data_IF_414767563781
#
_entry.id   IF_414767563781
#
_cell.length_a   1.000
_cell.length_b   1.000
_cell.length_c   1.000
_cell.angle_alpha   90.00
_cell.angle_beta   90.00
_cell.angle_gamma   90.00
#
_symmetry.space_group_name_H-M   'P 1'
#
loop_
_entity.id
_entity.type
_entity.pdbx_description
1 polymer ?
2 non-polymer ?
3 non-polymer ?
4 non-polymer ?
5 water ?
#
# COMPACT_ATOMS: atom_id res chain seq x y z
N UNK A 11 8.36 16.78 3.35
CA UNK A 11 9.15 17.38 4.48
C UNK A 11 9.13 16.76 5.89
N UNK A 12 7.97 16.50 6.51
CA UNK A 12 7.99 15.71 7.77
C UNK A 12 6.92 14.60 7.84
N UNK A 13 7.18 13.61 8.68
CA UNK A 13 6.18 12.59 9.02
C UNK A 13 5.59 12.91 10.38
N UNK A 14 4.29 12.80 10.46
CA UNK A 14 3.58 12.96 11.72
C UNK A 14 3.48 11.56 12.37
N UNK A 15 3.92 11.44 13.62
CA UNK A 15 3.75 10.21 14.43
C UNK A 15 2.83 10.54 15.61
N UNK A 16 3.00 9.89 16.75
CA UNK A 16 2.04 9.98 17.82
C UNK A 16 2.19 11.24 18.63
N UNK A 17 1.18 11.53 19.46
CA UNK A 17 1.23 12.64 20.41
C UNK A 17 1.57 14.02 19.82
N UNK A 18 1.13 14.26 18.58
CA UNK A 18 1.41 15.50 17.89
C UNK A 18 2.82 15.72 17.39
N UNK A 19 3.72 14.73 17.57
CA UNK A 19 5.15 14.85 17.14
C UNK A 19 5.32 14.65 15.65
N UNK A 20 6.32 15.31 15.05
CA UNK A 20 6.70 15.10 13.65
C UNK A 20 8.21 14.97 13.55
N UNK A 21 8.67 14.14 12.62
CA UNK A 21 10.14 14.00 12.39
C UNK A 21 10.46 14.23 10.91
N UNK A 22 11.66 14.76 10.61
CA UNK A 22 12.09 14.98 9.22
C UNK A 22 12.03 13.69 8.45
N UNK A 23 11.71 13.77 7.17
CA UNK A 23 11.78 12.58 6.32
C UNK A 23 13.26 12.26 6.08
N UNK A 24 13.55 11.09 5.51
CA UNK A 24 14.93 10.81 5.02
C UNK A 24 15.91 10.55 6.17
N UNK A 25 15.43 10.17 7.33
CA UNK A 25 16.34 9.83 8.43
C UNK A 25 15.74 8.73 9.27
N UNK A 26 16.10 7.47 9.00
CA UNK A 26 15.38 6.38 9.68
C UNK A 26 15.70 6.33 11.20
N UNK A 27 16.95 6.63 11.56
CA UNK A 27 17.37 6.78 12.96
C UNK A 27 16.45 7.72 13.76
N UNK A 28 16.19 8.91 13.21
CA UNK A 28 15.26 9.87 13.81
C UNK A 28 13.82 9.39 13.86
N UNK A 29 13.39 8.66 12.84
CA UNK A 29 12.02 8.11 12.81
C UNK A 29 11.81 7.06 13.91
N UNK A 30 12.74 6.12 14.03
CA UNK A 30 12.68 5.06 15.09
C UNK A 30 12.79 5.64 16.48
N UNK A 31 13.65 6.66 16.63
CA UNK A 31 13.76 7.34 17.92
C UNK A 31 12.47 8.10 18.26
N UNK A 32 11.91 8.78 17.26
CA UNK A 32 10.60 9.45 17.36
C UNK A 32 9.53 8.45 17.82
N UNK A 33 9.44 7.31 17.15
CA UNK A 33 8.45 6.29 17.56
C UNK A 33 8.68 5.83 19.00
N UNK A 34 9.91 5.56 19.36
CA UNK A 34 10.17 5.22 20.76
C UNK A 34 9.64 6.28 21.77
N UNK A 35 9.83 7.56 21.45
CA UNK A 35 9.50 8.64 22.35
C UNK A 35 8.00 8.93 22.40
N UNK A 36 7.35 8.84 21.23
CA UNK A 36 5.99 9.40 21.00
C UNK A 36 4.95 8.38 20.51
N UNK A 37 5.42 7.24 20.05
CA UNK A 37 4.51 6.25 19.46
C UNK A 37 4.22 6.53 17.99
N UNK A 38 3.54 5.59 17.34
CA UNK A 38 3.09 5.77 15.96
C UNK A 38 1.92 6.73 15.89
N UNK A 39 1.65 7.22 14.69
CA UNK A 39 0.48 8.10 14.50
C UNK A 39 -0.81 7.49 15.10
N UNK A 40 -1.01 6.18 14.90
CA UNK A 40 -2.16 5.48 15.46
C UNK A 40 -1.78 4.03 15.80
N UNK A 41 -1.91 3.69 17.08
CA UNK A 41 -1.64 2.36 17.57
C UNK A 41 -2.86 1.52 17.11
N UNK A 42 -2.68 0.26 16.67
CA UNK A 42 -3.85 -0.52 16.24
C UNK A 42 -4.78 -0.82 17.40
N UNK A 43 -6.05 -1.02 17.10
CA UNK A 43 -7.03 -1.48 18.10
C UNK A 43 -7.10 -2.99 18.04
N UNK A 44 -6.57 -3.69 19.04
CA UNK A 44 -6.54 -5.15 18.97
C UNK A 44 -7.73 -5.78 19.67
N UNK A 45 -8.06 -7.02 19.36
CA UNK A 45 -9.19 -7.70 19.99
C UNK A 45 -8.72 -8.65 21.10
N UNK A 46 -7.62 -9.36 20.83
CA UNK A 46 -7.13 -10.43 21.70
C UNK A 46 -5.88 -10.06 22.49
N UNK A 47 -5.20 -8.99 22.07
CA UNK A 47 -3.83 -8.67 22.56
C UNK A 47 -2.89 -9.88 22.53
N UNK A 48 -2.98 -10.64 21.44
CA UNK A 48 -2.24 -11.88 21.30
C UNK A 48 -1.79 -12.05 19.87
N UNK A 49 -0.52 -12.39 19.71
CA UNK A 49 0.04 -12.61 18.36
C UNK A 49 0.66 -14.02 18.41
N UNK A 50 0.48 -14.81 17.35
CA UNK A 50 1.07 -16.14 17.24
C UNK A 50 2.38 -16.04 16.48
N UNK A 51 3.41 -16.66 17.04
CA UNK A 51 4.69 -16.80 16.34
C UNK A 51 4.83 -18.26 16.02
N UNK A 52 4.80 -18.56 14.72
CA UNK A 52 4.70 -19.93 14.22
C UNK A 52 6.00 -20.31 13.54
N UNK A 53 6.58 -21.43 13.96
CA UNK A 53 7.86 -21.86 13.41
C UNK A 53 8.08 -23.35 13.61
N UNK A 54 9.28 -23.82 13.28
CA UNK A 54 9.56 -25.25 13.39
C UNK A 54 10.33 -25.62 14.67
N UNK A 55 10.80 -26.87 14.75
CA UNK A 55 11.59 -27.39 15.87
C UNK A 55 13.05 -26.91 15.90
N UNK A 56 13.41 -26.18 15.04
CA UNK A 56 14.83 -25.89 14.95
C UNK A 56 15.15 -24.46 15.35
N UNK A 57 16.45 -24.27 15.57
CA UNK A 57 16.93 -22.93 15.98
C UNK A 57 16.17 -22.36 17.16
N UNK A 58 16.45 -22.87 18.35
CA UNK A 58 15.82 -22.43 19.59
C UNK A 58 16.26 -21.02 19.98
N UNK A 59 17.56 -20.82 20.18
CA UNK A 59 18.09 -19.52 20.61
C UNK A 59 17.99 -18.40 19.57
N UNK A 60 17.89 -18.76 18.29
CA UNK A 60 17.63 -17.79 17.22
C UNK A 60 16.20 -17.28 17.34
N UNK A 61 15.28 -18.22 17.53
CA UNK A 61 13.87 -17.90 17.68
C UNK A 61 13.59 -17.18 19.02
N UNK A 62 14.25 -17.62 20.09
CA UNK A 62 14.15 -16.88 21.34
C UNK A 62 14.59 -15.43 21.26
N UNK A 63 15.74 -15.18 20.62
CA UNK A 63 16.19 -13.81 20.36
C UNK A 63 15.24 -13.03 19.42
N UNK A 64 14.72 -13.72 18.40
CA UNK A 64 13.70 -13.12 17.55
C UNK A 64 12.45 -12.75 18.36
N UNK A 65 11.97 -13.67 19.19
CA UNK A 65 10.75 -13.42 19.98
C UNK A 65 10.97 -12.25 20.96
N UNK A 66 12.14 -12.24 21.58
CA UNK A 66 12.52 -11.18 22.51
C UNK A 66 12.55 -9.80 21.81
N UNK A 67 13.12 -9.72 20.60
CA UNK A 67 13.12 -8.49 19.79
C UNK A 67 11.73 -8.03 19.37
N UNK A 68 10.91 -8.97 18.89
CA UNK A 68 9.54 -8.64 18.50
C UNK A 68 8.81 -8.07 19.72
N UNK A 69 8.94 -8.75 20.85
CA UNK A 69 8.21 -8.36 22.07
C UNK A 69 8.64 -6.97 22.57
N UNK A 70 9.96 -6.78 22.70
CA UNK A 70 10.57 -5.50 23.05
C UNK A 70 10.12 -4.34 22.15
N UNK A 71 10.22 -4.51 20.83
CA UNK A 71 9.95 -3.41 19.91
C UNK A 71 8.46 -3.13 19.76
N UNK A 72 7.63 -4.18 19.78
CA UNK A 72 6.19 -3.93 19.75
C UNK A 72 5.78 -3.04 20.93
N UNK A 73 6.37 -3.32 22.09
CA UNK A 73 6.11 -2.55 23.31
C UNK A 73 6.75 -1.14 23.28
N UNK A 74 8.05 -1.06 22.95
CA UNK A 74 8.84 0.17 23.15
C UNK A 74 8.85 1.10 21.95
N UNK A 75 8.91 0.53 20.76
CA UNK A 75 8.83 1.36 19.58
C UNK A 75 7.38 1.64 19.17
N UNK A 76 6.54 0.61 19.15
CA UNK A 76 5.17 0.73 18.61
C UNK A 76 4.10 1.08 19.64
N UNK A 77 4.48 1.01 20.92
CA UNK A 77 3.60 1.39 22.09
C UNK A 77 2.32 0.56 22.09
N UNK A 78 2.44 -0.69 21.63
CA UNK A 78 1.40 -1.67 21.83
C UNK A 78 1.76 -2.49 23.07
N UNK A 79 1.05 -2.26 24.19
CA UNK A 79 1.43 -2.82 25.47
C UNK A 79 0.71 -4.09 25.78
N UNK A 80 1.29 -4.93 26.65
CA UNK A 80 0.64 -6.17 27.15
C UNK A 80 0.24 -7.21 26.08
N UNK A 81 1.02 -7.25 25.01
CA UNK A 81 0.79 -8.27 24.00
C UNK A 81 1.35 -9.58 24.48
N UNK A 82 0.57 -10.66 24.41
CA UNK A 82 1.14 -12.00 24.59
C UNK A 82 1.56 -12.55 23.23
N UNK A 83 2.77 -13.08 23.13
CA UNK A 83 3.19 -13.73 21.89
C UNK A 83 3.16 -15.23 22.17
N UNK A 84 2.22 -15.94 21.56
CA UNK A 84 2.13 -17.36 21.80
C UNK A 84 2.86 -18.08 20.67
N UNK A 85 3.44 -19.22 20.98
CA UNK A 85 4.20 -19.94 19.98
C UNK A 85 3.52 -21.22 19.51
N UNK A 86 3.57 -21.48 18.20
CA UNK A 86 3.06 -22.73 17.60
C UNK A 86 4.15 -23.38 16.73
N UNK A 87 4.27 -24.70 16.83
CA UNK A 87 5.35 -25.43 16.21
C UNK A 87 4.78 -26.33 15.11
N UNK A 88 5.34 -26.22 13.90
CA UNK A 88 5.08 -27.19 12.84
C UNK A 88 6.24 -28.19 12.74
N UNK A 89 5.91 -29.44 12.38
CA UNK A 89 6.84 -30.56 12.41
C UNK A 89 7.52 -30.94 11.08
N UNK A 90 6.91 -30.57 9.94
CA UNK A 90 7.60 -30.69 8.66
C UNK A 90 7.32 -29.48 7.76
N UNK A 91 8.28 -29.14 6.87
CA UNK A 91 8.16 -27.90 6.10
C UNK A 91 7.27 -28.12 4.88
N UNK A 92 6.01 -28.45 5.11
CA UNK A 92 5.06 -28.71 4.02
C UNK A 92 3.71 -28.08 4.32
N UNK A 93 2.94 -27.86 3.24
CA UNK A 93 1.72 -27.08 3.35
C UNK A 93 0.81 -27.52 4.49
N UNK A 94 0.52 -28.82 4.54
CA UNK A 94 -0.46 -29.40 5.48
C UNK A 94 -0.04 -29.25 6.95
N UNK A 95 1.22 -29.56 7.23
CA UNK A 95 1.81 -29.38 8.55
C UNK A 95 1.73 -27.91 9.05
N UNK A 96 2.10 -26.96 8.20
CA UNK A 96 2.09 -25.54 8.60
C UNK A 96 0.69 -24.97 8.74
N UNK A 97 -0.19 -25.29 7.79
CA UNK A 97 -1.59 -24.80 7.88
C UNK A 97 -2.34 -25.32 9.09
N UNK A 98 -2.07 -26.57 9.50
CA UNK A 98 -2.69 -27.07 10.71
C UNK A 98 -2.39 -26.16 11.92
N UNK A 99 -1.15 -25.69 12.02
CA UNK A 99 -0.74 -24.86 13.14
C UNK A 99 -1.30 -23.47 12.99
N UNK A 100 -1.36 -22.99 11.74
CA UNK A 100 -2.03 -21.73 11.42
C UNK A 100 -3.49 -21.79 11.89
N UNK A 101 -4.21 -22.84 11.46
CA UNK A 101 -5.59 -23.06 11.88
C UNK A 101 -5.76 -23.15 13.39
N UNK A 102 -4.89 -23.90 14.06
CA UNK A 102 -4.92 -23.98 15.54
C UNK A 102 -4.74 -22.62 16.22
N UNK A 103 -3.79 -21.81 15.72
CA UNK A 103 -3.60 -20.42 16.21
C UNK A 103 -4.84 -19.53 16.00
N UNK A 104 -5.40 -19.54 14.80
CA UNK A 104 -6.66 -18.84 14.56
C UNK A 104 -7.75 -19.27 15.59
N UNK A 105 -7.85 -20.56 15.86
CA UNK A 105 -8.85 -21.07 16.80
C UNK A 105 -8.59 -20.66 18.25
N UNK A 106 -7.34 -20.33 18.58
CA UNK A 106 -7.01 -19.88 19.94
C UNK A 106 -7.47 -18.44 20.17
N UNK A 107 -7.58 -17.66 19.10
CA UNK A 107 -7.90 -16.24 19.30
C UNK A 107 -6.64 -15.38 19.26
N UNK A 108 -6.25 -14.97 18.05
CA UNK A 108 -5.05 -14.13 17.85
C UNK A 108 -5.38 -12.97 16.93
N UNK A 109 -4.69 -11.84 17.12
CA UNK A 109 -4.89 -10.68 16.24
C UNK A 109 -4.14 -10.82 14.93
N UNK A 110 -3.07 -11.59 14.97
CA UNK A 110 -2.29 -11.81 13.74
C UNK A 110 -1.28 -12.90 13.94
N UNK A 111 -0.65 -13.29 12.85
CA UNK A 111 0.26 -14.44 12.87
C UNK A 111 1.58 -14.00 12.22
N UNK A 112 2.67 -14.27 12.93
CA UNK A 112 4.00 -14.09 12.38
C UNK A 112 4.55 -15.47 12.08
N UNK A 113 4.74 -15.74 10.79
CA UNK A 113 5.09 -17.08 10.33
C UNK A 113 6.54 -17.13 9.80
N UNK A 114 7.37 -18.00 10.37
CA UNK A 114 8.75 -18.18 9.89
C UNK A 114 8.78 -19.40 8.99
N UNK A 115 9.22 -19.22 7.74
CA UNK A 115 9.22 -20.29 6.72
C UNK A 115 10.61 -20.67 6.22
N UNK A 116 10.77 -21.93 5.74
CA UNK A 116 12.07 -22.34 5.20
C UNK A 116 12.53 -21.48 4.00
N UNK A 117 13.85 -21.41 3.81
CA UNK A 117 14.45 -20.68 2.69
C UNK A 117 13.89 -21.11 1.33
N UNK A 118 13.85 -22.42 1.10
CA UNK A 118 13.94 -22.98 -0.26
C UNK A 118 12.69 -23.73 -0.75
N UNK A 119 11.54 -23.08 -0.63
CA UNK A 119 10.28 -23.63 -1.16
C UNK A 119 9.33 -22.49 -1.57
N UNK A 120 9.58 -21.92 -2.76
CA UNK A 120 8.82 -20.74 -3.22
C UNK A 120 7.31 -20.98 -3.49
N UNK A 121 6.94 -22.10 -4.19
CA UNK A 121 5.51 -22.42 -4.29
C UNK A 121 4.79 -22.55 -2.91
N UNK A 122 5.47 -23.15 -1.92
CA UNK A 122 4.92 -23.24 -0.55
C UNK A 122 4.64 -21.88 0.05
N UNK A 123 5.57 -20.93 -0.11
CA UNK A 123 5.48 -19.57 0.43
C UNK A 123 4.22 -18.90 -0.08
N UNK A 124 4.01 -18.93 -1.40
CA UNK A 124 2.85 -18.29 -2.01
C UNK A 124 1.51 -18.99 -1.74
N UNK A 125 1.52 -20.31 -1.65
CA UNK A 125 0.35 -21.07 -1.20
C UNK A 125 -0.04 -20.60 0.22
N UNK A 126 0.92 -20.47 1.11
CA UNK A 126 0.61 -20.08 2.48
C UNK A 126 0.27 -18.62 2.55
N UNK A 127 1.00 -17.80 1.77
CA UNK A 127 0.73 -16.39 1.66
C UNK A 127 -0.74 -16.16 1.32
N UNK A 128 -1.25 -16.88 0.34
CA UNK A 128 -2.64 -16.66 -0.07
C UNK A 128 -3.63 -17.13 0.99
N UNK A 129 -3.36 -18.28 1.59
CA UNK A 129 -4.14 -18.79 2.74
C UNK A 129 -4.20 -17.77 3.90
N UNK A 130 -3.05 -17.22 4.29
CA UNK A 130 -3.05 -16.31 5.41
C UNK A 130 -3.74 -15.00 5.08
N UNK A 131 -3.50 -14.51 3.88
CA UNK A 131 -4.04 -13.20 3.50
C UNK A 131 -5.57 -13.30 3.53
N UNK A 132 -6.08 -14.41 3.03
CA UNK A 132 -7.54 -14.63 3.05
C UNK A 132 -8.10 -14.87 4.48
N UNK A 133 -7.22 -14.94 5.50
CA UNK A 133 -7.63 -15.45 6.83
C UNK A 133 -7.44 -14.44 7.96
N UNK A 134 -6.27 -13.78 8.03
CA UNK A 134 -5.88 -13.09 9.25
C UNK A 134 -4.61 -12.27 8.95
N UNK A 135 -4.48 -11.11 9.59
CA UNK A 135 -3.23 -10.34 9.38
C UNK A 135 -2.02 -11.19 9.71
N UNK A 136 -1.01 -11.08 8.86
CA UNK A 136 0.14 -11.95 8.96
C UNK A 136 1.40 -11.28 8.46
N UNK A 137 2.52 -11.77 8.98
CA UNK A 137 3.85 -11.33 8.62
C UNK A 137 4.74 -12.56 8.42
N UNK A 138 5.29 -12.68 7.21
CA UNK A 138 6.12 -13.80 6.84
C UNK A 138 7.60 -13.44 7.06
N UNK A 139 8.38 -14.42 7.49
CA UNK A 139 9.83 -14.27 7.68
C UNK A 139 10.49 -15.53 7.17
N UNK A 140 11.78 -15.45 6.84
CA UNK A 140 12.54 -16.59 6.35
C UNK A 140 13.65 -16.89 7.33
N UNK A 141 13.88 -18.18 7.62
CA UNK A 141 14.94 -18.58 8.56
C UNK A 141 16.30 -17.95 8.23
N UNK A 142 16.66 -18.00 6.95
CA UNK A 142 18.00 -17.63 6.47
C UNK A 142 18.39 -16.19 6.75
N UNK A 143 17.39 -15.32 6.94
CA UNK A 143 17.62 -13.93 7.30
C UNK A 143 16.82 -13.52 8.54
N UNK A 149 19.78 -8.62 12.35
CA UNK A 149 18.43 -9.04 12.69
C UNK A 149 17.55 -7.88 13.18
N UNK A 150 18.14 -6.96 13.96
CA UNK A 150 17.38 -5.81 14.49
C UNK A 150 16.83 -4.90 13.39
N UNK A 151 17.61 -4.64 12.35
CA UNK A 151 17.11 -3.92 11.16
C UNK A 151 15.91 -4.66 10.52
N UNK A 152 16.07 -5.94 10.26
CA UNK A 152 15.06 -6.77 9.63
C UNK A 152 13.77 -6.76 10.43
N UNK A 153 13.89 -7.00 11.73
CA UNK A 153 12.72 -7.06 12.63
C UNK A 153 12.02 -5.69 12.67
N UNK A 154 12.82 -4.63 12.67
CA UNK A 154 12.28 -3.27 12.66
C UNK A 154 11.32 -3.04 11.51
N UNK A 155 11.81 -3.37 10.31
CA UNK A 155 11.06 -3.22 9.08
C UNK A 155 9.84 -4.09 9.00
N UNK A 156 9.97 -5.34 9.42
CA UNK A 156 8.81 -6.21 9.39
C UNK A 156 7.70 -5.77 10.32
N UNK A 157 8.06 -5.14 11.44
CA UNK A 157 7.05 -4.61 12.33
C UNK A 157 6.28 -3.38 11.76
N UNK A 158 6.96 -2.54 10.99
CA UNK A 158 6.22 -1.46 10.30
C UNK A 158 5.09 -2.12 9.49
N UNK A 159 5.41 -3.13 8.70
CA UNK A 159 4.39 -3.80 7.90
C UNK A 159 3.30 -4.43 8.79
N UNK A 160 3.72 -5.18 9.81
CA UNK A 160 2.79 -5.93 10.62
C UNK A 160 1.82 -5.01 11.37
N UNK A 161 2.37 -3.95 11.96
CA UNK A 161 1.56 -2.95 12.68
C UNK A 161 0.49 -2.36 11.71
N UNK A 162 0.90 -2.07 10.46
CA UNK A 162 -0.02 -1.56 9.45
C UNK A 162 -1.13 -2.57 9.12
N UNK A 163 -0.74 -3.84 9.00
CA UNK A 163 -1.69 -4.95 8.66
C UNK A 163 -2.70 -5.17 9.76
N UNK A 164 -2.29 -4.84 10.98
CA UNK A 164 -3.14 -4.91 12.15
C UNK A 164 -4.03 -3.72 12.28
N UNK A 165 -3.92 -2.79 11.34
CA UNK A 165 -4.79 -1.62 11.35
C UNK A 165 -4.16 -0.37 11.98
N UNK A 166 -2.89 -0.44 12.36
CA UNK A 166 -2.17 0.71 12.91
C UNK A 166 -1.77 1.68 11.78
N UNK A 167 -1.34 2.88 12.15
CA UNK A 167 -0.85 3.86 11.16
C UNK A 167 0.53 4.31 11.69
N UNK A 168 1.62 3.68 11.17
CA UNK A 168 2.97 4.03 11.62
C UNK A 168 3.23 5.53 11.67
N UNK A 169 3.03 6.19 10.52
CA UNK A 169 3.20 7.65 10.43
C UNK A 169 2.45 8.10 9.19
N UNK A 170 2.12 9.40 9.13
CA UNK A 170 1.42 9.95 7.96
C UNK A 170 2.16 11.18 7.48
N UNK A 171 1.86 11.65 6.28
CA UNK A 171 2.54 12.83 5.75
C UNK A 171 1.83 14.01 6.41
N UNK A 172 2.57 15.06 6.69
CA UNK A 172 2.03 16.33 7.15
C UNK A 172 1.47 17.15 5.97
N UNK A 173 0.15 17.15 5.75
CA UNK A 173 -0.47 17.96 4.71
C UNK A 173 -1.43 19.04 5.25
N UNK A 174 -1.75 20.02 4.43
CA UNK A 174 -2.68 21.10 4.82
C UNK A 174 -4.10 20.59 5.24
N UNK A 175 -4.64 21.05 6.40
CA UNK A 175 -5.97 20.60 6.90
C UNK A 175 -7.14 20.96 5.97
N UNK A 176 -7.03 22.12 5.32
CA UNK A 176 -7.87 22.48 4.19
C UNK A 176 -7.99 21.43 3.09
N UNK A 177 -6.93 20.63 2.88
CA UNK A 177 -6.94 19.53 1.90
C UNK A 177 -7.19 18.15 2.53
N UNK A 178 -7.41 18.15 3.85
CA UNK A 178 -7.76 16.96 4.62
C UNK A 178 -8.76 15.98 4.00
N UNK A 179 -9.70 16.50 3.21
CA UNK A 179 -10.79 15.68 2.67
C UNK A 179 -10.73 15.38 1.16
N UNK A 180 -9.65 15.82 0.49
CA UNK A 180 -9.42 15.51 -0.94
C UNK A 180 -9.22 13.97 -0.96
N UNK A 181 -9.57 13.30 -2.06
CA UNK A 181 -9.20 11.92 -2.21
C UNK A 181 -8.43 11.72 -3.52
N UNK A 182 -7.55 10.74 -3.45
CA UNK A 182 -6.80 10.30 -4.62
C UNK A 182 -7.15 8.84 -4.81
N UNK A 183 -7.46 8.47 -6.05
CA UNK A 183 -7.69 7.10 -6.39
C UNK A 183 -6.54 6.61 -7.28
N UNK A 184 -5.81 5.62 -6.77
CA UNK A 184 -4.86 4.94 -7.59
C UNK A 184 -5.57 3.82 -8.32
N UNK A 185 -5.53 3.84 -9.65
CA UNK A 185 -6.28 2.87 -10.42
C UNK A 185 -5.55 2.46 -11.71
N UNK A 186 -6.09 1.48 -12.42
CA UNK A 186 -5.42 0.95 -13.64
C UNK A 186 -5.51 -0.57 -13.63
N UNK A 187 -4.57 -1.24 -14.28
CA UNK A 187 -4.51 -2.72 -14.30
C UNK A 187 -3.05 -3.17 -14.38
N UNK A 188 -2.82 -4.43 -14.04
CA UNK A 188 -1.55 -5.06 -14.27
C UNK A 188 -1.79 -6.38 -15.01
N UNK A 189 -1.02 -6.59 -16.07
CA UNK A 189 -1.09 -7.82 -16.83
C UNK A 189 -0.41 -8.90 -16.03
N UNK A 190 -1.05 -10.05 -15.98
CA UNK A 190 -0.50 -11.28 -15.44
C UNK A 190 0.34 -11.99 -16.51
N UNK A 191 -0.12 -11.95 -17.75
CA UNK A 191 0.57 -12.52 -18.88
C UNK A 191 0.18 -11.75 -20.13
N UNK A 192 0.43 -12.31 -21.31
CA UNK A 192 0.09 -11.60 -22.55
C UNK A 192 -1.39 -11.31 -22.69
N UNK A 193 -2.24 -12.15 -22.05
CA UNK A 193 -3.70 -12.07 -22.24
C UNK A 193 -4.47 -11.61 -20.98
N UNK A 194 -4.13 -12.15 -19.81
CA UNK A 194 -4.86 -11.90 -18.56
C UNK A 194 -4.32 -10.79 -17.74
N UNK A 195 -5.21 -10.10 -17.02
CA UNK A 195 -4.90 -8.97 -16.15
C UNK A 195 -5.93 -8.89 -15.02
N UNK A 196 -5.66 -8.04 -14.04
CA UNK A 196 -6.68 -7.64 -13.09
C UNK A 196 -6.61 -6.13 -12.97
N UNK A 197 -7.74 -5.54 -12.63
CA UNK A 197 -7.77 -4.11 -12.42
C UNK A 197 -7.74 -3.85 -10.90
N UNK A 198 -7.35 -2.65 -10.51
CA UNK A 198 -7.29 -2.25 -9.09
C UNK A 198 -7.84 -0.84 -8.97
N UNK A 199 -8.33 -0.50 -7.78
CA UNK A 199 -8.68 0.87 -7.50
C UNK A 199 -8.46 1.03 -6.00
N UNK A 200 -7.62 1.98 -5.59
CA UNK A 200 -7.36 2.19 -4.16
C UNK A 200 -7.65 3.65 -3.82
N UNK A 201 -8.37 3.88 -2.74
CA UNK A 201 -8.67 5.25 -2.29
C UNK A 201 -7.67 5.65 -1.20
N UNK A 202 -6.99 6.76 -1.44
CA UNK A 202 -6.06 7.34 -0.45
C UNK A 202 -6.52 8.73 0.01
N UNK A 203 -6.18 9.06 1.25
CA UNK A 203 -6.16 10.42 1.74
C UNK A 203 -4.88 11.11 1.24
N UNK A 204 -4.91 12.44 1.19
CA UNK A 204 -3.70 13.18 0.81
C UNK A 204 -2.50 12.90 1.74
N UNK A 205 -2.74 12.51 2.99
CA UNK A 205 -1.63 12.24 3.89
C UNK A 205 -0.97 10.87 3.63
N UNK A 206 -1.48 10.14 2.63
CA UNK A 206 -0.85 8.88 2.11
C UNK A 206 -1.43 7.58 2.71
N UNK A 207 -2.48 7.70 3.50
CA UNK A 207 -3.10 6.53 4.09
C UNK A 207 -4.11 5.96 3.09
N UNK A 208 -4.06 4.64 2.92
CA UNK A 208 -4.99 3.91 2.06
C UNK A 208 -6.23 3.70 2.88
N UNK A 209 -7.37 4.11 2.36
CA UNK A 209 -8.62 3.91 3.09
C UNK A 209 -9.30 2.62 2.66
N UNK A 210 -9.26 2.34 1.35
CA UNK A 210 -10.07 1.28 0.72
C UNK A 210 -9.34 0.80 -0.53
N UNK A 211 -9.43 -0.49 -0.78
CA UNK A 211 -8.83 -1.12 -1.96
C UNK A 211 -9.76 -2.19 -2.52
N UNK A 212 -9.85 -2.25 -3.84
CA UNK A 212 -10.62 -3.29 -4.51
C UNK A 212 -9.78 -3.78 -5.66
N UNK A 213 -9.91 -5.06 -5.93
CA UNK A 213 -9.30 -5.70 -7.11
C UNK A 213 -10.37 -6.43 -7.86
N UNK A 214 -10.32 -6.37 -9.19
CA UNK A 214 -11.20 -7.19 -10.01
C UNK A 214 -10.73 -8.67 -9.98
N UNK A 215 -11.60 -9.59 -10.43
CA UNK A 215 -11.11 -10.92 -10.78
C UNK A 215 -10.09 -10.79 -11.91
N UNK A 216 -9.30 -11.84 -12.11
CA UNK A 216 -8.49 -11.90 -13.30
C UNK A 216 -9.46 -12.07 -14.50
N UNK A 217 -9.20 -11.25 -15.53
CA UNK A 217 -10.04 -11.17 -16.73
C UNK A 217 -9.10 -11.06 -17.95
N UNK A 218 -9.67 -11.15 -19.15
CA UNK A 218 -8.83 -11.00 -20.32
C UNK A 218 -8.71 -9.51 -20.68
N UNK A 219 -7.72 -9.19 -21.50
CA UNK A 219 -7.51 -7.80 -21.94
C UNK A 219 -8.77 -7.22 -22.59
N UNK A 220 -9.52 -8.02 -23.36
CA UNK A 220 -10.78 -7.60 -23.96
C UNK A 220 -11.78 -6.99 -22.94
N UNK A 221 -11.62 -7.32 -21.66
CA UNK A 221 -12.61 -6.95 -20.63
C UNK A 221 -12.10 -5.83 -19.78
N UNK A 222 -10.89 -5.33 -20.12
CA UNK A 222 -10.22 -4.37 -19.24
C UNK A 222 -11.14 -3.19 -18.89
N UNK A 223 -11.70 -2.53 -19.91
CA UNK A 223 -12.40 -1.25 -19.62
C UNK A 223 -13.68 -1.45 -18.80
N UNK A 224 -14.38 -2.55 -19.07
CA UNK A 224 -15.55 -2.95 -18.30
C UNK A 224 -15.20 -3.07 -16.83
N UNK A 225 -14.12 -3.81 -16.54
CA UNK A 225 -13.77 -4.05 -15.17
C UNK A 225 -13.06 -2.88 -14.51
N UNK A 226 -12.47 -2.00 -15.33
CA UNK A 226 -11.85 -0.80 -14.79
C UNK A 226 -12.89 0.10 -14.12
N UNK A 227 -13.93 0.44 -14.87
CA UNK A 227 -15.08 1.19 -14.35
C UNK A 227 -15.72 0.52 -13.11
N UNK A 228 -16.09 -0.76 -13.21
CA UNK A 228 -16.71 -1.45 -12.08
C UNK A 228 -15.83 -1.49 -10.83
N UNK A 229 -14.52 -1.66 -10.98
CA UNK A 229 -13.60 -1.69 -9.83
C UNK A 229 -13.53 -0.30 -9.14
N UNK A 230 -13.41 0.75 -9.93
CA UNK A 230 -13.45 2.12 -9.38
C UNK A 230 -14.78 2.38 -8.67
N UNK A 231 -15.90 2.12 -9.34
CA UNK A 231 -17.23 2.28 -8.71
C UNK A 231 -17.36 1.53 -7.38
N UNK A 232 -16.93 0.27 -7.36
CA UNK A 232 -16.84 -0.55 -6.12
C UNK A 232 -16.01 0.04 -4.97
N UNK A 233 -14.79 0.48 -5.25
CA UNK A 233 -13.99 1.09 -4.17
C UNK A 233 -14.66 2.38 -3.62
N UNK A 234 -15.21 3.22 -4.50
CA UNK A 234 -15.92 4.45 -4.07
C UNK A 234 -17.17 4.10 -3.25
N UNK A 235 -17.91 3.06 -3.66
CA UNK A 235 -19.04 2.55 -2.86
C UNK A 235 -18.60 2.17 -1.47
N UNK A 236 -17.57 1.33 -1.39
CA UNK A 236 -17.01 0.92 -0.11
C UNK A 236 -16.73 2.13 0.79
N UNK A 237 -15.90 3.03 0.27
CA UNK A 237 -15.50 4.25 0.94
C UNK A 237 -16.72 5.10 1.35
N UNK A 238 -17.67 5.34 0.45
CA UNK A 238 -18.86 6.17 0.77
C UNK A 238 -19.84 5.56 1.73
N UNK A 239 -19.97 4.23 1.67
CA UNK A 239 -20.83 3.56 2.63
C UNK A 239 -20.26 3.71 4.05
N UNK A 240 -18.94 3.64 4.20
CA UNK A 240 -18.30 3.77 5.50
C UNK A 240 -18.04 5.22 5.91
N UNK A 241 -18.04 6.14 4.94
CA UNK A 241 -17.86 7.57 5.24
C UNK A 241 -18.96 8.45 4.60
N UNK A 242 -20.22 8.32 5.03
CA UNK A 242 -21.30 8.90 4.22
C UNK A 242 -21.30 10.46 4.21
N UNK A 243 -20.67 11.08 5.20
CA UNK A 243 -20.71 12.56 5.28
C UNK A 243 -19.41 13.18 4.74
N UNK A 244 -18.54 12.34 4.24
CA UNK A 244 -17.32 12.82 3.61
C UNK A 244 -17.61 13.28 2.19
N UNK A 245 -17.61 14.59 1.97
CA UNK A 245 -17.88 15.15 0.65
C UNK A 245 -16.63 15.16 -0.22
N UNK A 246 -16.70 14.52 -1.37
CA UNK A 246 -15.56 14.55 -2.26
C UNK A 246 -15.74 15.74 -3.22
N UNK A 247 -15.04 16.83 -2.89
CA UNK A 247 -15.08 18.02 -3.68
C UNK A 247 -13.91 18.12 -4.65
N UNK A 248 -12.85 17.37 -4.36
CA UNK A 248 -11.63 17.42 -5.18
C UNK A 248 -11.12 16.02 -5.26
N UNK A 249 -10.98 15.56 -6.49
CA UNK A 249 -10.64 14.18 -6.75
C UNK A 249 -9.50 14.09 -7.75
N UNK A 250 -8.49 13.27 -7.47
CA UNK A 250 -7.42 13.01 -8.45
C UNK A 250 -7.33 11.51 -8.70
N UNK A 251 -7.22 11.13 -9.97
CA UNK A 251 -6.96 9.75 -10.31
C UNK A 251 -5.51 9.64 -10.78
N UNK A 252 -4.81 8.66 -10.24
CA UNK A 252 -3.43 8.32 -10.64
C UNK A 252 -3.53 6.94 -11.29
N UNK A 253 -3.42 6.90 -12.60
CA UNK A 253 -3.54 5.70 -13.37
C UNK A 253 -2.16 5.16 -13.67
N UNK A 254 -1.97 3.87 -13.42
CA UNK A 254 -0.70 3.21 -13.64
C UNK A 254 -0.89 1.74 -13.97
N UNK A 255 0.23 1.08 -14.25
CA UNK A 255 0.26 -0.33 -14.53
C UNK A 255 0.50 -0.66 -15.97
N UNK A 256 1.15 -1.81 -16.15
CA UNK A 256 1.35 -2.43 -17.42
C UNK A 256 -0.01 -2.92 -17.90
N UNK A 257 -0.65 -2.22 -18.83
CA UNK A 257 -2.06 -2.53 -19.14
C UNK A 257 -2.35 -2.27 -20.61
N UNK A 258 -3.52 -2.75 -21.12
CA UNK A 258 -3.78 -2.61 -22.55
C UNK A 258 -3.70 -1.17 -23.01
N UNK A 259 -2.83 -0.91 -23.99
CA UNK A 259 -2.62 0.43 -24.51
C UNK A 259 -3.89 0.87 -25.25
N UNK A 260 -4.81 1.44 -24.47
CA UNK A 260 -6.08 1.93 -24.95
C UNK A 260 -6.17 3.37 -24.48
N UNK A 261 -5.48 4.28 -25.20
CA UNK A 261 -5.29 5.68 -24.78
C UNK A 261 -6.61 6.46 -24.61
N UNK A 262 -7.17 6.86 -25.74
CA UNK A 262 -8.42 7.60 -25.78
C UNK A 262 -9.52 6.78 -25.10
N UNK A 263 -9.63 5.47 -25.41
CA UNK A 263 -10.65 4.59 -24.82
C UNK A 263 -10.67 4.53 -23.28
N UNK A 264 -9.51 4.30 -22.70
CA UNK A 264 -9.39 4.30 -21.28
C UNK A 264 -9.76 5.68 -20.71
N UNK A 265 -9.31 6.77 -21.35
CA UNK A 265 -9.58 8.12 -20.79
C UNK A 265 -11.10 8.42 -20.85
N UNK A 266 -11.71 8.03 -21.98
CA UNK A 266 -13.18 8.11 -22.13
C UNK A 266 -13.90 7.39 -20.97
N UNK A 267 -13.49 6.17 -20.67
CA UNK A 267 -14.14 5.32 -19.67
C UNK A 267 -13.91 5.89 -18.26
N UNK A 268 -12.72 6.44 -18.02
CA UNK A 268 -12.43 7.02 -16.71
C UNK A 268 -13.23 8.31 -16.50
N UNK A 269 -13.27 9.13 -17.55
CA UNK A 269 -14.09 10.34 -17.55
C UNK A 269 -15.58 9.95 -17.27
N UNK A 270 -16.09 8.91 -17.93
CA UNK A 270 -17.48 8.41 -17.73
C UNK A 270 -17.70 7.91 -16.33
N UNK A 271 -16.67 7.24 -15.78
CA UNK A 271 -16.74 6.69 -14.43
C UNK A 271 -16.93 7.83 -13.40
N UNK A 272 -16.14 8.89 -13.53
CA UNK A 272 -16.31 10.06 -12.65
C UNK A 272 -17.70 10.66 -12.81
N UNK A 273 -18.16 10.80 -14.06
CA UNK A 273 -19.47 11.41 -14.33
C UNK A 273 -20.58 10.57 -13.74
N UNK A 274 -20.44 9.26 -13.83
CA UNK A 274 -21.43 8.37 -13.25
C UNK A 274 -21.46 8.48 -11.73
N UNK A 275 -20.29 8.53 -11.09
CA UNK A 275 -20.21 8.67 -9.61
C UNK A 275 -20.85 9.97 -9.11
N UNK A 276 -20.72 11.02 -9.89
CA UNK A 276 -21.39 12.25 -9.58
C UNK A 276 -22.92 12.04 -9.55
N UNK A 277 -23.42 11.10 -10.38
CA UNK A 277 -24.85 10.73 -10.45
C UNK A 277 -25.29 9.81 -9.31
N UNK A 278 -24.46 8.84 -8.93
CA UNK A 278 -24.80 8.06 -7.77
C UNK A 278 -24.66 8.93 -6.46
N UNK A 279 -24.55 10.26 -6.65
CA UNK A 279 -24.17 11.28 -5.62
C UNK A 279 -22.99 10.85 -4.74
N UNK A 280 -22.02 10.15 -5.32
CA UNK A 280 -20.93 9.53 -4.58
C UNK A 280 -19.79 10.50 -4.39
N UNK A 281 -19.62 11.38 -5.37
CA UNK A 281 -18.74 12.51 -5.23
C UNK A 281 -19.64 13.71 -5.44
N UNK A 282 -19.19 14.91 -5.13
CA UNK A 282 -20.11 16.01 -5.25
C UNK A 282 -20.42 16.31 -6.71
N UNK A 283 -21.64 16.80 -6.95
CA UNK A 283 -22.08 17.25 -8.27
C UNK A 283 -21.11 18.25 -8.94
N UNK A 284 -20.40 19.06 -8.16
CA UNK A 284 -19.38 19.96 -8.71
C UNK A 284 -17.94 19.60 -8.33
N UNK A 285 -17.65 18.32 -8.23
CA UNK A 285 -16.28 17.86 -8.04
C UNK A 285 -15.35 18.49 -9.10
N UNK A 286 -14.15 18.91 -8.67
CA UNK A 286 -13.06 19.29 -9.57
C UNK A 286 -12.14 18.10 -9.59
N UNK A 287 -11.90 17.57 -10.78
CA UNK A 287 -11.10 16.35 -10.87
C UNK A 287 -10.08 16.44 -11.97
N UNK A 288 -9.09 15.57 -11.86
CA UNK A 288 -8.12 15.36 -12.93
C UNK A 288 -7.74 13.89 -12.94
N UNK A 289 -7.46 13.42 -14.14
CA UNK A 289 -7.06 12.03 -14.34
C UNK A 289 -5.65 12.15 -14.90
N UNK A 290 -4.70 11.52 -14.22
CA UNK A 290 -3.29 11.60 -14.52
C UNK A 290 -2.75 10.21 -14.83
N UNK A 291 -1.87 10.11 -15.82
CA UNK A 291 -1.10 8.88 -16.03
C UNK A 291 0.25 8.99 -15.38
N UNK A 292 0.59 8.05 -14.52
CA UNK A 292 1.87 8.08 -13.84
C UNK A 292 2.67 6.85 -14.28
N UNK A 293 3.90 7.08 -14.74
CA UNK A 293 4.74 6.01 -15.34
C UNK A 293 6.20 6.23 -14.93
N UNK A 294 6.89 5.19 -14.44
CA UNK A 294 8.36 5.30 -14.25
C UNK A 294 9.02 5.31 -15.60
N UNK A 295 9.98 6.20 -15.83
CA UNK A 295 10.62 6.23 -17.11
C UNK A 295 12.08 5.76 -16.96
N UNK A 296 12.85 5.88 -18.02
CA UNK A 296 14.22 5.37 -17.97
C UNK A 296 15.04 6.19 -16.97
N UNK A 297 15.74 5.52 -16.05
CA UNK A 297 16.62 6.18 -15.07
C UNK A 297 17.71 7.02 -15.73
N UNK A 298 18.16 8.05 -15.05
CA UNK A 298 19.33 8.77 -15.49
C UNK A 298 20.16 9.23 -14.28
N UNK A 299 21.34 9.73 -14.55
CA UNK A 299 22.33 10.04 -13.52
C UNK A 299 22.84 11.47 -13.74
N UNK A 300 22.53 12.36 -12.80
CA UNK A 300 22.99 13.75 -12.88
C UNK A 300 24.44 13.78 -12.43
N UNK A 301 25.35 14.18 -13.33
CA UNK A 301 26.78 14.22 -13.08
C UNK A 301 27.18 15.61 -12.58
N UNK A 309 20.34 19.90 -2.05
CA UNK A 309 19.75 18.73 -2.69
C UNK A 309 18.95 19.16 -3.93
N UNK A 310 19.65 19.72 -4.95
CA UNK A 310 18.93 20.39 -6.06
C UNK A 310 17.96 19.51 -6.91
N UNK A 311 18.33 18.26 -7.16
CA UNK A 311 17.72 17.52 -8.26
C UNK A 311 16.78 16.50 -7.68
N UNK A 312 15.63 16.95 -7.18
CA UNK A 312 14.89 16.19 -6.15
C UNK A 312 13.35 16.24 -6.13
N UNK A 313 12.83 17.33 -5.59
CA UNK A 313 11.40 17.55 -5.62
C UNK A 313 11.16 18.37 -6.88
N UNK A 314 12.07 18.19 -7.84
CA UNK A 314 12.18 19.02 -9.05
C UNK A 314 11.14 18.56 -10.07
N UNK A 315 10.40 19.51 -10.62
CA UNK A 315 9.33 19.22 -11.57
C UNK A 315 9.83 19.83 -12.89
N UNK A 316 9.64 19.07 -13.96
CA UNK A 316 10.13 19.44 -15.28
C UNK A 316 8.89 19.45 -16.14
N UNK A 317 8.61 20.58 -16.79
CA UNK A 317 7.47 20.61 -17.68
C UNK A 317 7.99 20.27 -19.06
N UNK A 318 7.39 19.25 -19.67
CA UNK A 318 7.73 18.85 -21.07
C UNK A 318 6.76 19.43 -22.11
N UNK A 319 5.50 19.65 -21.69
CA UNK A 319 4.43 20.28 -22.50
C UNK A 319 3.34 20.73 -21.54
N UNK A 320 2.27 21.35 -22.05
CA UNK A 320 1.19 21.81 -21.16
C UNK A 320 0.64 20.66 -20.33
N UNK A 321 0.64 19.45 -20.95
CA UNK A 321 0.06 18.23 -20.34
C UNK A 321 1.05 17.22 -19.73
N UNK A 322 2.34 17.38 -19.95
CA UNK A 322 3.26 16.33 -19.56
C UNK A 322 4.43 16.89 -18.75
N UNK A 323 4.71 16.20 -17.64
CA UNK A 323 5.68 16.60 -16.60
C UNK A 323 6.53 15.39 -16.23
N UNK A 324 7.69 15.67 -15.66
CA UNK A 324 8.54 14.68 -15.06
C UNK A 324 8.86 15.13 -13.64
N UNK A 325 8.86 14.19 -12.73
CA UNK A 325 9.38 14.42 -11.38
C UNK A 325 10.64 13.65 -11.20
N UNK A 326 11.69 14.34 -10.74
CA UNK A 326 13.01 13.71 -10.63
C UNK A 326 13.21 13.01 -9.27
N UNK A 327 12.53 11.90 -9.09
CA UNK A 327 12.64 11.16 -7.83
C UNK A 327 14.03 10.51 -7.65
N UNK A 328 14.59 10.58 -6.44
CA UNK A 328 15.87 9.96 -6.17
C UNK A 328 15.74 8.43 -6.09
N UNK A 329 16.75 7.71 -6.60
CA UNK A 329 16.82 6.26 -6.44
C UNK A 329 16.77 5.91 -4.96
N UNK A 330 15.93 4.94 -4.59
CA UNK A 330 15.81 4.58 -3.17
C UNK A 330 17.01 3.83 -2.61
N UNK A 331 17.07 3.79 -1.27
CA UNK A 331 18.05 3.00 -0.46
C UNK A 331 19.54 3.39 -0.64
N UNK A 332 19.78 4.65 -1.02
CA UNK A 332 21.12 5.24 -1.18
C UNK A 332 21.84 4.73 -2.43
N UNK A 340 27.68 11.22 -8.67
CA UNK A 340 26.44 11.23 -9.44
C UNK A 340 25.21 11.08 -8.52
N UNK A 341 24.10 11.71 -8.92
CA UNK A 341 22.83 11.54 -8.28
C UNK A 341 21.98 10.64 -9.19
N UNK A 342 21.61 9.43 -8.72
CA UNK A 342 20.76 8.53 -9.50
C UNK A 342 19.30 8.92 -9.41
N UNK A 343 18.69 9.19 -10.57
CA UNK A 343 17.30 9.60 -10.63
C UNK A 343 16.47 8.46 -11.19
N UNK A 344 15.33 8.24 -10.57
CA UNK A 344 14.28 7.39 -11.13
C UNK A 344 13.08 8.28 -11.47
N UNK A 345 13.05 8.82 -12.69
CA UNK A 345 12.08 9.84 -13.01
C UNK A 345 10.68 9.23 -13.09
N UNK A 346 9.71 10.04 -12.73
CA UNK A 346 8.30 9.63 -12.83
C UNK A 346 7.64 10.58 -13.80
N UNK A 347 7.10 10.05 -14.89
CA UNK A 347 6.35 10.84 -15.87
C UNK A 347 4.92 11.01 -15.39
N UNK A 348 4.38 12.22 -15.53
CA UNK A 348 3.06 12.55 -15.06
C UNK A 348 2.35 13.23 -16.22
N UNK A 349 1.29 12.62 -16.75
CA UNK A 349 0.60 13.24 -17.87
C UNK A 349 -0.85 13.50 -17.45
N UNK A 350 -1.31 14.72 -17.64
CA UNK A 350 -2.71 15.09 -17.39
C UNK A 350 -3.54 14.73 -18.64
N UNK A 351 -4.39 13.70 -18.53
CA UNK A 351 -5.13 13.22 -19.68
C UNK A 351 -6.53 13.80 -19.74
N UNK A 352 -7.03 14.28 -18.59
CA UNK A 352 -8.37 14.86 -18.57
C UNK A 352 -8.55 15.61 -17.26
N UNK A 353 -9.33 16.70 -17.29
CA UNK A 353 -9.67 17.43 -16.08
C UNK A 353 -10.82 18.36 -16.38
N UNK A 354 -11.56 18.76 -15.35
CA UNK A 354 -12.60 19.76 -15.55
C UNK A 354 -12.26 21.10 -14.92
N UNK A 355 -10.96 21.40 -14.81
CA UNK A 355 -10.56 22.70 -14.31
C UNK A 355 -10.76 23.81 -15.36
N UNK A 356 -10.88 25.04 -14.90
CA UNK A 356 -10.83 26.19 -15.82
C UNK A 356 -9.37 26.30 -16.28
N UNK A 357 -9.16 26.85 -17.46
CA UNK A 357 -7.84 27.19 -17.96
C UNK A 357 -7.02 28.11 -17.04
N UNK A 358 -7.68 28.98 -16.28
CA UNK A 358 -7.02 29.84 -15.28
C UNK A 358 -6.55 29.04 -14.04
N UNK A 359 -7.34 28.04 -13.61
CA UNK A 359 -7.02 27.15 -12.46
C UNK A 359 -5.85 26.21 -12.77
N UNK A 360 -5.69 25.89 -14.05
CA UNK A 360 -4.72 24.90 -14.53
C UNK A 360 -3.26 25.07 -14.02
N UNK A 361 -2.68 26.26 -14.05
CA UNK A 361 -1.28 26.45 -13.54
C UNK A 361 -1.03 26.04 -12.05
N UNK A 362 -1.90 26.61 -11.19
CA UNK A 362 -1.94 26.35 -9.78
C UNK A 362 -2.23 24.86 -9.49
N UNK A 363 -3.23 24.30 -10.15
CA UNK A 363 -3.61 22.90 -9.90
C UNK A 363 -2.51 21.96 -10.30
N UNK A 364 -1.85 22.31 -11.40
CA UNK A 364 -0.76 21.49 -11.87
C UNK A 364 0.27 21.44 -10.79
N UNK A 365 0.71 22.60 -10.28
CA UNK A 365 1.78 22.63 -9.29
C UNK A 365 1.36 21.81 -8.06
N UNK A 366 0.11 21.96 -7.65
CA UNK A 366 -0.38 21.23 -6.48
C UNK A 366 -0.42 19.72 -6.65
N UNK A 367 -0.85 19.27 -7.83
CA UNK A 367 -0.92 17.84 -8.09
C UNK A 367 0.47 17.22 -8.09
N UNK A 368 1.43 17.94 -8.67
CA UNK A 368 2.83 17.44 -8.74
C UNK A 368 3.49 17.42 -7.35
N UNK A 369 3.22 18.46 -6.56
CA UNK A 369 3.71 18.52 -5.20
C UNK A 369 3.19 17.30 -4.43
N UNK A 370 1.90 17.02 -4.57
CA UNK A 370 1.26 15.92 -3.82
C UNK A 370 1.86 14.55 -4.23
N UNK A 371 2.04 14.38 -5.52
CA UNK A 371 2.76 13.19 -6.02
C UNK A 371 4.15 13.02 -5.39
N UNK A 372 4.93 14.12 -5.33
CA UNK A 372 6.22 14.11 -4.67
C UNK A 372 6.05 13.66 -3.21
N UNK A 373 5.11 14.27 -2.51
CA UNK A 373 4.94 13.91 -1.11
C UNK A 373 4.59 12.45 -0.94
N UNK A 374 3.65 11.93 -1.78
CA UNK A 374 3.19 10.57 -1.75
C UNK A 374 4.36 9.54 -2.01
N UNK A 375 5.40 9.98 -2.67
CA UNK A 375 6.64 9.18 -2.94
C UNK A 375 7.41 8.94 -1.64
N UNK A 376 7.07 9.67 -0.56
CA UNK A 376 7.74 9.48 0.71
C UNK A 376 6.93 8.54 1.66
N UNK A 377 5.75 8.10 1.21
CA UNK A 377 4.90 7.22 2.01
C UNK A 377 5.16 5.76 1.56
N UNK A 378 5.65 4.95 2.49
CA UNK A 378 5.75 3.50 2.21
C UNK A 378 5.85 2.76 3.52
N UNK A 379 4.80 2.02 3.86
CA UNK A 379 4.79 1.29 5.09
C UNK A 379 5.39 -0.12 4.97
N UNK A 380 6.11 -0.36 3.87
CA UNK A 380 6.91 -1.61 3.76
C UNK A 380 8.09 -1.67 4.69
N UNK A 381 8.52 -0.49 5.16
CA UNK A 381 9.70 -0.40 6.01
C UNK A 381 10.02 1.06 6.28
N UNK A 382 11.18 1.30 6.86
CA UNK A 382 11.51 2.65 7.31
C UNK A 382 12.03 3.50 6.21
N UNK A 383 12.63 2.86 5.23
CA UNK A 383 13.23 3.59 4.15
C UNK A 383 12.18 3.86 3.12
N UNK A 384 12.06 5.13 2.76
CA UNK A 384 11.18 5.61 1.73
C UNK A 384 11.38 4.74 0.43
N UNK A 385 10.29 4.32 -0.27
CA UNK A 385 10.47 3.63 -1.56
C UNK A 385 10.80 4.61 -2.73
N UNK A 386 10.56 5.91 -2.49
CA UNK A 386 10.65 6.97 -3.47
C UNK A 386 9.82 6.71 -4.73
N UNK A 387 8.72 5.99 -4.61
CA UNK A 387 7.71 5.89 -5.67
C UNK A 387 6.38 6.25 -5.03
N UNK A 388 5.51 7.05 -5.69
CA UNK A 388 4.26 7.48 -5.05
C UNK A 388 3.50 6.25 -4.57
N UNK A 389 2.99 6.33 -3.37
CA UNK A 389 2.28 5.17 -2.77
C UNK A 389 1.09 4.70 -3.66
N UNK A 390 0.51 5.65 -4.42
CA UNK A 390 -0.65 5.35 -5.25
C UNK A 390 -0.26 4.48 -6.46
N UNK A 391 1.05 4.42 -6.74
CA UNK A 391 1.57 3.58 -7.81
C UNK A 391 2.22 2.31 -7.19
N UNK A 392 2.95 2.51 -6.11
CA UNK A 392 3.68 1.43 -5.45
C UNK A 392 2.78 0.39 -4.81
N UNK A 393 1.77 0.81 -4.06
CA UNK A 393 0.97 -0.21 -3.42
C UNK A 393 0.29 -1.14 -4.46
N UNK A 394 -0.29 -0.61 -5.56
CA UNK A 394 -0.78 -1.50 -6.66
C UNK A 394 0.30 -2.48 -7.22
N UNK A 395 1.55 -2.03 -7.30
CA UNK A 395 2.67 -2.91 -7.71
C UNK A 395 2.87 -4.04 -6.73
N UNK A 396 2.75 -3.74 -5.45
CA UNK A 396 2.87 -4.80 -4.42
C UNK A 396 1.74 -5.81 -4.55
N UNK A 397 0.52 -5.30 -4.71
CA UNK A 397 -0.67 -6.18 -4.93
C UNK A 397 -0.33 -7.08 -6.13
N UNK A 398 0.15 -6.49 -7.22
CA UNK A 398 0.44 -7.28 -8.43
C UNK A 398 1.44 -8.36 -8.20
N UNK A 399 2.51 -8.08 -7.44
CA UNK A 399 3.52 -9.10 -7.19
C UNK A 399 2.93 -10.32 -6.50
N UNK A 400 2.03 -10.06 -5.55
CA UNK A 400 1.37 -11.13 -4.84
C UNK A 400 0.44 -11.93 -5.74
N UNK A 401 -0.45 -11.22 -6.45
CA UNK A 401 -1.44 -11.86 -7.27
C UNK A 401 -0.79 -12.69 -8.38
N UNK A 402 0.22 -12.10 -9.03
CA UNK A 402 0.99 -12.77 -10.07
C UNK A 402 1.65 -14.04 -9.55
N UNK A 403 2.23 -13.98 -8.36
CA UNK A 403 2.89 -15.15 -7.79
C UNK A 403 1.95 -16.22 -7.23
N UNK A 404 0.84 -15.79 -6.65
CA UNK A 404 -0.19 -16.70 -6.20
C UNK A 404 -0.71 -17.50 -7.42
N UNK A 405 -1.02 -16.80 -8.50
CA UNK A 405 -1.46 -17.40 -9.78
C UNK A 405 -0.42 -18.33 -10.41
N UNK A 406 0.84 -17.93 -10.42
CA UNK A 406 1.93 -18.73 -10.96
C UNK A 406 2.13 -20.03 -10.13
N UNK A 407 2.05 -19.91 -8.82
CA UNK A 407 2.40 -21.02 -7.95
C UNK A 407 1.19 -21.86 -7.52
N UNK A 408 0.02 -21.50 -8.05
CA UNK A 408 -1.19 -22.29 -7.81
C UNK A 408 -1.69 -22.17 -6.39
N UNK A 409 -1.48 -21.00 -5.79
CA UNK A 409 -2.05 -20.66 -4.49
C UNK A 409 -3.52 -20.36 -4.61
N UNK A 410 -4.18 -20.09 -3.49
CA UNK A 410 -5.60 -19.73 -3.50
C UNK A 410 -5.76 -18.28 -3.96
N UNK A 411 -6.71 -18.00 -4.86
CA UNK A 411 -6.95 -16.60 -5.23
C UNK A 411 -7.21 -15.68 -4.01
N UNK A 412 -6.62 -14.48 -4.06
CA UNK A 412 -6.87 -13.48 -3.03
C UNK A 412 -8.28 -13.01 -3.23
N UNK A 413 -9.11 -13.26 -2.23
CA UNK A 413 -10.55 -13.07 -2.34
C UNK A 413 -11.10 -12.13 -1.28
N UNK A 414 -11.13 -10.81 -1.60
CA UNK A 414 -11.66 -9.81 -0.69
C UNK A 414 -13.17 -9.92 -0.44
N UNK A 415 -13.90 -10.63 -1.31
CA UNK A 415 -15.36 -10.74 -1.18
C UNK A 415 -15.77 -11.18 0.23
N UNK A 416 -16.47 -10.28 0.92
CA UNK A 416 -16.95 -10.53 2.28
C UNK A 416 -15.90 -10.31 3.36
N UNK A 417 -14.79 -9.64 2.98
CA UNK A 417 -13.69 -9.35 3.90
C UNK A 417 -13.45 -7.84 4.05
N UNK A 418 -14.15 -7.22 5.00
CA UNK A 418 -13.85 -5.80 5.28
C UNK A 418 -12.37 -5.58 5.67
N UNK A 419 -11.80 -6.54 6.38
CA UNK A 419 -10.41 -6.44 6.78
C UNK A 419 -9.55 -6.22 5.51
N UNK A 420 -9.76 -7.04 4.49
CA UNK A 420 -8.97 -6.92 3.25
C UNK A 420 -9.15 -5.59 2.50
N UNK A 421 -10.39 -5.15 2.37
CA UNK A 421 -10.70 -3.91 1.64
C UNK A 421 -10.20 -2.66 2.35
N UNK A 422 -9.91 -2.75 3.64
CA UNK A 422 -9.50 -1.56 4.39
C UNK A 422 -8.10 -1.64 5.06
N UNK A 423 -7.32 -2.69 4.80
CA UNK A 423 -5.98 -2.80 5.40
C UNK A 423 -4.96 -3.18 4.36
N UNK A 424 -3.69 -2.76 4.56
CA UNK A 424 -2.64 -2.96 3.55
C UNK A 424 -2.05 -4.39 3.68
N UNK A 425 -2.88 -5.36 3.32
CA UNK A 425 -2.52 -6.79 3.33
C UNK A 425 -1.35 -7.13 2.40
N UNK A 426 -1.09 -6.27 1.43
CA UNK A 426 -0.11 -6.48 0.39
C UNK A 426 1.32 -6.02 0.77
N UNK A 427 1.51 -5.47 1.98
CA UNK A 427 2.82 -4.92 2.33
C UNK A 427 3.75 -6.11 2.53
X LIG B 1 5.68 -8.08 3.15
X LIG C 1 0.50 -27.09 17.91
X LIG D 1 6.12 -1.94 28.57
X LIG E 1 -20.04 21.57 -3.99
X LIG F 1 -0.03 7.43 -20.75
X LIG G 1 5.23 23.52 -4.04
X LIG H 1 -11.15 -23.73 13.04
X LIG I 1 8.23 -7.96 2.86
X LIG J 1 4.96 -10.25 4.55
X LIG K 1 -0.34 -29.36 17.70
X LIG L 1 -1.47 -26.07 18.55
#
# INVERSE_FOLDING_TARGET
MMEYKIVENGLTYRIGNGASVPISNTGELIKGLRNYGPYEVPSLKYNQIALIHNNQFSSLINQLKSQISSKIDEVWHIHNINISEFIYDSPHFDSIKSQVDNAIDTGVDGIMLVLPEYNTPLYYKLKSYLINSIPSQFMRYDILSNRNLTFYVDNLLVQFVSKLGGKPWILNVDPEKGSDIIIGTGATRIDNVNLFCFAMVFKKDGTMLWNEISPIVTSSEYLTYLKSTIKKVVYGFKKSNPDWDVEKLTLHVSGKRPKMKDGETKILKETVEELKKQEMVSRDVKYAILHLNETHPFWVMGDPNNRFHPYEGTKVKLSSKRYLLTLLQPYLKRNGLEMVTPIKPLSVEIVSDNWTSEEYYHNVHEILDEIYYLSKMNWRGFRSRNLPVTVNYPKLVAGIIANVNRYGGYPINPEGNRSLQTNPWFL
CD CD
CD CD
NI NI
NI NI
NI NI
NI NI
NI NI
CL CL
CL CL
CL CL
CL CL
#
